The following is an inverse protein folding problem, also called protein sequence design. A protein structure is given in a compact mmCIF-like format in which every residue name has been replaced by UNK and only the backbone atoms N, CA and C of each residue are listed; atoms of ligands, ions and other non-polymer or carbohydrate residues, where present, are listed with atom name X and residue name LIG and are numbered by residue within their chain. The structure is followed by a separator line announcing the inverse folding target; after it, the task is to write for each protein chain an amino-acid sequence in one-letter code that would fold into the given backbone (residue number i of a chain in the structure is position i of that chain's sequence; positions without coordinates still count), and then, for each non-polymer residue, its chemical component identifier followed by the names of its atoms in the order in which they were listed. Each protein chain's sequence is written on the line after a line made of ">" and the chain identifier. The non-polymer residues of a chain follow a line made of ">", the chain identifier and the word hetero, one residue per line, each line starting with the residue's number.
data_IF_302185368460
#
_entry.id   IF_302185368460
#
_cell.length_a   1.000
_cell.length_b   1.000
_cell.length_c   1.000
_cell.angle_alpha   90.00
_cell.angle_beta   90.00
_cell.angle_gamma   90.00
#
_symmetry.space_group_name_H-M   'P 1'
#
loop_
_entity.id
_entity.type
_entity.pdbx_description
1 polymer ?
#
# COMPACT_ATOMS: atom_id res chain seq x y z
N UNK A 1 -20.74 6.99 28.09
CA UNK A 1 -20.13 7.25 26.58
C UNK A 1 -19.49 8.31 26.43
N UNK A 2 -20.96 9.38 26.04
CA UNK A 2 -21.08 10.57 25.08
C UNK A 2 -20.23 11.61 26.57
N UNK A 3 -20.34 11.62 27.62
CA UNK A 3 -19.61 12.47 28.98
C UNK A 3 -18.10 12.47 28.48
N UNK A 4 -17.64 11.11 28.17
CA UNK A 4 -16.05 10.33 28.00
C UNK A 4 -15.33 10.78 26.62
N UNK A 5 -16.56 10.23 25.35
CA UNK A 5 -16.24 11.06 24.29
C UNK A 5 -15.88 12.38 24.38
N UNK A 6 -16.98 13.29 24.73
CA UNK A 6 -17.01 15.34 24.57
C UNK A 6 -15.29 15.50 24.98
N UNK A 7 -14.48 14.83 26.20
CA UNK A 7 -13.04 15.09 26.61
C UNK A 7 -12.13 14.82 25.95
N UNK A 8 -12.28 14.07 25.25
CA UNK A 8 -11.34 13.60 24.06
C UNK A 8 -11.05 15.00 23.15
N UNK A 9 -9.35 15.07 23.36
CA UNK A 9 -8.57 15.76 22.68
C UNK A 9 -7.54 16.15 21.67
N UNK A 10 -6.51 14.73 21.26
CA UNK A 10 -6.13 14.59 20.04
C UNK A 10 -6.82 13.70 19.33
N UNK A 11 -7.83 13.18 19.71
CA UNK A 11 -8.58 12.29 19.15
C UNK A 11 -10.34 12.48 18.96
N UNK A 12 -9.89 14.08 19.66
CA UNK A 12 -11.83 14.72 19.78
C UNK A 12 -11.71 15.29 18.23
N UNK A 13 -11.58 15.14 17.73
CA UNK A 13 -11.68 15.84 15.92
C UNK A 13 -12.52 14.54 15.56
N UNK A 14 -13.47 14.52 15.67
CA UNK A 14 -14.26 13.26 15.13
C UNK A 14 -15.59 13.68 14.26
N UNK A 15 -15.53 13.21 12.88
CA UNK A 15 -16.29 13.75 12.15
C UNK A 15 -17.54 13.32 12.39
N UNK A 16 -18.81 14.36 11.95
CA UNK A 16 -20.43 14.13 12.37
C UNK A 16 -20.70 12.56 11.95
N UNK A 17 -19.83 12.20 11.11
CA UNK A 17 -20.32 10.78 10.79
C UNK A 17 -19.54 9.46 11.30
N UNK A 18 -18.74 9.46 11.91
CA UNK A 18 -18.26 8.98 12.46
C UNK A 18 -18.69 7.59 13.70
N UNK A 19 -18.71 6.50 13.70
CA UNK A 19 -19.60 5.75 14.15
C UNK A 19 -19.13 6.33 15.71
N UNK A 20 -17.92 6.36 16.25
CA UNK A 20 -18.08 6.50 17.83
C UNK A 20 -18.42 8.14 18.30
N UNK A 21 -19.00 9.16 17.14
CA UNK A 21 -19.40 10.48 17.59
C UNK A 21 -21.13 10.29 17.69
N UNK A 22 -21.45 8.69 16.65
CA UNK A 22 -22.85 8.68 16.82
C UNK A 22 -23.49 7.92 17.68
N UNK A 23 -22.39 6.61 18.31
CA UNK A 23 -22.84 6.26 19.40
C UNK A 23 -23.53 7.02 20.37
N UNK A 24 -22.02 7.90 20.67
CA UNK A 24 -21.96 8.87 22.06
C UNK A 24 -23.47 9.90 22.23
N UNK A 25 -23.60 10.33 20.88
CA UNK A 25 -24.86 11.33 21.26
C UNK A 25 -26.18 10.26 20.74
N UNK A 26 -26.34 9.01 20.76
CA UNK A 26 -27.52 7.66 21.06
C UNK A 26 -27.32 7.83 22.43
N UNK A 27 -26.48 7.48 22.93
CA UNK A 27 -26.11 6.99 23.85
C UNK A 27 -26.45 8.11 25.31
N UNK A 28 -26.01 9.69 24.93
CA UNK A 28 -26.67 10.45 25.20
C UNK A 28 -28.14 10.70 25.66
N UNK A 29 -28.80 10.63 24.67
CA UNK A 29 -30.30 10.41 24.30
C UNK A 29 -30.95 9.43 25.36
N UNK A 30 -30.24 8.88 25.36
CA UNK A 30 -31.04 7.25 26.41
C UNK A 30 -31.02 7.51 27.83
N UNK A 31 -29.41 8.70 28.26
CA UNK A 31 -29.22 8.66 29.74
C UNK A 31 -29.92 10.03 29.92
N UNK A 32 -29.86 11.11 29.14
CA UNK A 32 -31.41 11.85 29.70
C UNK A 32 -32.86 11.98 29.54
N UNK A 33 -32.98 10.29 28.70
CA UNK A 33 -34.37 9.67 29.20
C UNK A 33 -35.35 10.07 27.73
N UNK A 34 -34.49 11.38 26.79
CA UNK A 34 -35.70 12.30 26.31
C UNK A 34 -35.78 11.16 24.32
N UNK A 35 -36.18 10.19 24.31
CA UNK A 35 -35.95 9.29 23.30
C UNK A 35 -36.85 8.61 22.84
N UNK A 36 -37.55 8.29 21.56
CA UNK A 36 -38.17 7.37 20.29
C UNK A 36 -37.65 6.14 21.22
N UNK A 37 -38.02 4.91 21.35
CA UNK A 37 -37.55 3.71 21.38
C UNK A 37 -37.27 2.78 20.67
N UNK A 38 -38.23 2.86 19.65
CA UNK A 38 -37.96 2.00 17.77
C UNK A 38 -36.85 3.13 17.30
N UNK A 39 -36.76 4.23 17.29
CA UNK A 39 -35.65 5.25 16.47
C UNK A 39 -34.42 4.62 17.10
N UNK A 40 -34.17 5.22 18.84
CA UNK A 40 -33.53 4.65 18.86
C UNK A 40 -32.15 3.13 18.73
N UNK A 41 -32.98 2.17 18.60
CA UNK A 41 -33.22 1.09 18.70
C UNK A 41 -32.52 1.15 17.61
N UNK A 42 -33.13 1.18 16.47
CA UNK A 42 -33.14 1.56 14.42
C UNK A 42 -31.80 2.66 14.46
N UNK A 43 -31.21 3.79 14.82
CA UNK A 43 -30.21 4.20 14.71
C UNK A 43 -28.84 3.64 15.52
N UNK A 44 -29.13 3.12 16.56
CA UNK A 44 -28.37 2.08 16.91
C UNK A 44 -27.63 0.89 16.24
N UNK A 45 -27.99 -0.02 15.75
CA UNK A 45 -28.49 -0.88 14.66
C UNK A 45 -27.72 -0.38 13.45
N UNK A 46 -28.19 0.79 13.30
CA UNK A 46 -26.95 1.08 12.02
C UNK A 46 -25.73 1.45 12.19
N UNK A 47 -25.22 1.71 13.36
CA UNK A 47 -24.40 1.96 14.02
C UNK A 47 -23.58 0.37 14.41
N UNK A 48 -23.99 -0.47 14.28
CA UNK A 48 -23.37 -1.87 15.12
C UNK A 48 -23.58 -2.62 13.51
N UNK A 49 -24.03 -2.63 12.65
CA UNK A 49 -24.18 -2.67 11.02
C UNK A 49 -23.15 -1.99 10.33
N UNK A 50 -22.79 -0.65 10.64
CA UNK A 50 -21.15 0.06 10.14
C UNK A 50 -19.96 -0.74 10.96
N UNK A 51 -20.22 -0.98 12.26
CA UNK A 51 -18.77 -1.81 12.87
C UNK A 51 -18.79 -3.22 11.86
N UNK A 52 -19.95 -3.94 11.59
CA UNK A 52 -19.71 -5.36 10.70
C UNK A 52 -19.39 -4.81 9.45
N UNK A 53 -19.67 -3.83 8.83
CA UNK A 53 -19.04 -3.45 7.52
C UNK A 53 -17.77 -3.31 7.50
N UNK A 54 -16.82 -2.63 8.65
CA UNK A 54 -15.60 -2.89 8.77
C UNK A 54 -15.62 -4.16 9.66
N UNK A 55 -15.47 -4.58 9.78
CA UNK A 55 -15.11 -6.00 10.43
C UNK A 55 -15.17 -6.97 9.22
N UNK A 56 -15.97 -6.79 8.01
CA UNK A 56 -16.25 -7.59 6.96
C UNK A 56 -15.24 -7.31 5.91
N UNK A 57 -14.96 -5.62 5.60
CA UNK A 57 -13.96 -5.59 4.87
C UNK A 57 -12.60 -5.75 4.98
N UNK A 58 -12.12 -6.14 6.48
CA UNK A 58 -11.12 -6.23 7.10
C UNK A 58 -10.89 -7.60 7.95
N UNK A 59 -11.93 -8.47 7.48
CA UNK A 59 -11.58 -9.72 8.54
C UNK A 59 -11.55 -9.66 9.90
N UNK A 60 -12.17 -8.93 10.52
CA UNK A 60 -12.29 -8.91 11.86
C UNK A 60 -13.04 -9.81 12.39
N UNK A 61 -12.64 -10.64 13.99
CA UNK A 61 -13.23 -11.44 14.98
C UNK A 61 -12.87 -11.16 15.87
N UNK A 62 -13.74 -12.17 16.64
CA UNK A 62 -13.83 -11.84 18.04
C UNK A 62 -14.49 -10.52 18.75
N UNK A 63 -14.08 -9.81 19.46
CA UNK A 63 -14.53 -8.44 19.92
C UNK A 63 -14.65 -7.52 18.99
N UNK A 64 -15.67 -7.39 18.60
CA UNK A 64 -15.86 -5.86 16.92
C UNK A 64 -15.95 -4.82 17.65
N UNK A 65 -15.73 -4.33 18.83
CA UNK A 65 -16.20 -3.00 19.32
C UNK A 65 -14.49 -2.50 19.73
N UNK A 66 -13.68 -4.07 20.07
CA UNK A 66 -12.59 -3.43 20.80
C UNK A 66 -11.52 -3.64 19.42
N UNK A 67 -12.20 -4.44 18.45
CA UNK A 67 -11.06 -3.93 17.03
C UNK A 67 -11.39 -2.55 16.40
N UNK A 68 -13.37 -2.51 16.15
CA UNK A 68 -13.45 -0.71 15.90
C UNK A 68 -12.39 0.19 16.81
N UNK A 69 -12.48 0.15 18.11
CA UNK A 69 -11.68 0.79 18.70
C UNK A 69 -9.91 1.20 18.19
N UNK A 70 -9.88 0.10 18.61
CA UNK A 70 -8.26 -0.40 17.85
C UNK A 70 -7.96 0.12 16.42
N UNK A 71 -8.60 -0.03 15.24
CA UNK A 71 -8.78 0.49 14.40
C UNK A 71 -8.93 1.78 14.13
N UNK A 72 -9.77 2.70 14.99
CA UNK A 72 -9.75 4.29 14.70
C UNK A 72 -8.60 4.68 15.49
N UNK A 73 -7.64 3.96 16.57
CA UNK A 73 -6.56 4.44 17.25
C UNK A 73 -5.63 4.64 15.70
N UNK A 74 -5.64 3.34 14.96
CA UNK A 74 -4.56 2.84 14.10
C UNK A 74 -4.57 3.96 13.10
N UNK A 75 -6.26 4.23 12.91
CA UNK A 75 -6.03 5.10 11.63
C UNK A 75 -6.60 6.96 11.72
N UNK A 76 -6.30 7.11 13.27
CA UNK A 76 -6.70 8.63 13.62
C UNK A 76 -4.68 9.55 13.65
N UNK A 77 -4.58 10.11 12.22
CA UNK A 77 -3.32 10.64 12.15
C UNK A 77 -3.51 12.07 13.21
N UNK A 78 -2.96 12.65 13.92
CA UNK A 78 -2.85 13.72 14.73
C UNK A 78 -1.42 14.11 15.28
N UNK A 79 -1.48 14.95 15.60
CA UNK A 79 0.29 15.83 15.91
C UNK A 79 0.80 14.64 16.74
N UNK A 80 0.09 13.88 17.82
CA UNK A 80 1.01 13.47 18.61
C UNK A 80 1.29 11.97 17.98
N UNK A 81 0.17 11.09 17.36
CA UNK A 81 0.52 10.10 17.18
C UNK A 81 1.34 9.65 15.47
N UNK A 82 1.49 11.11 14.91
CA UNK A 82 2.74 11.42 13.91
C UNK A 82 4.07 11.20 14.13
N UNK A 83 4.17 12.15 15.70
CA UNK A 83 5.25 12.38 16.24
C UNK A 83 5.90 11.20 16.42
N UNK A 84 4.77 10.36 17.26
CA UNK A 84 5.18 9.49 17.93
C UNK A 84 5.44 8.08 16.86
N UNK A 85 5.02 7.96 15.99
CA UNK A 85 5.59 7.18 14.43
C UNK A 85 7.12 7.66 13.88
N UNK A 86 7.58 9.24 13.86
CA UNK A 86 9.07 9.97 13.76
C UNK A 86 9.84 8.87 15.16
N UNK A 87 9.43 9.62 16.15
CA UNK A 87 10.74 9.52 17.34
C UNK A 87 10.14 8.53 18.94
N UNK A 88 8.87 7.73 18.65
CA UNK A 88 8.67 6.91 19.66
C UNK A 88 7.86 7.79 20.27
N UNK A 89 7.32 7.56 21.78
CA UNK A 89 7.00 8.57 23.24
C UNK A 89 8.03 9.14 23.76
N UNK A 90 8.84 9.95 23.38
CA UNK A 90 10.05 10.56 23.97
C UNK A 90 9.01 11.86 24.62
N UNK A 91 9.81 12.04 26.16
CA UNK A 91 9.27 12.92 26.87
C UNK A 91 8.77 14.38 26.40
N UNK A 92 7.47 15.17 26.78
CA UNK A 92 7.01 16.00 25.84
C UNK A 92 5.50 16.26 26.20
N UNK A 93 5.35 17.47 26.77
CA UNK A 93 4.18 17.84 27.14
C UNK A 93 2.93 17.44 26.55
N UNK A 94 2.84 16.86 25.64
CA UNK A 94 1.84 16.61 24.51
C UNK A 94 1.59 14.92 25.38
N UNK A 95 2.40 14.52 25.62
CA UNK A 95 2.28 12.85 26.37
C UNK A 95 1.05 13.06 27.30
N UNK A 96 1.25 14.09 28.44
CA UNK A 96 0.09 14.70 28.95
C UNK A 96 -0.86 15.11 28.71
N UNK A 97 -1.34 15.78 27.57
CA UNK A 97 -2.66 15.74 26.89
C UNK A 97 -3.34 14.16 26.54
N UNK A 98 -2.16 13.69 26.04
CA UNK A 98 -2.98 12.30 25.38
C UNK A 98 -3.12 11.04 26.37
N UNK A 99 -2.00 10.94 27.43
CA UNK A 99 -2.55 10.17 28.28
C UNK A 99 -4.11 10.24 29.38
N UNK A 100 -4.87 11.13 29.26
CA UNK A 100 -6.37 11.40 29.16
C UNK A 100 -7.15 11.04 27.72
N UNK A 101 -6.69 11.28 26.76
CA UNK A 101 -7.52 10.33 25.65
C UNK A 101 -7.58 9.00 25.82
N UNK A 102 -6.29 8.17 26.15
CA UNK A 102 -6.15 7.01 26.65
C UNK A 102 -6.61 6.17 27.87
N UNK A 103 -7.04 6.94 28.23
CA UNK A 103 -7.67 6.83 29.93
C UNK A 103 -9.49 6.58 29.35
N UNK A 104 -9.58 7.82 28.32
CA UNK A 104 -11.20 7.40 28.02
C UNK A 104 -11.00 6.32 27.29
N UNK A 105 -10.39 6.01 26.51
CA UNK A 105 -10.04 4.60 25.15
C UNK A 105 -10.10 3.38 26.18
N UNK A 106 -9.32 3.75 27.27
CA UNK A 106 -9.16 2.20 28.46
C UNK A 106 -10.83 2.21 28.68
N UNK A 107 -11.58 3.35 29.35
CA UNK A 107 -12.89 3.05 30.22
C UNK A 107 -14.03 2.53 28.76
N UNK A 108 -13.83 2.87 27.18
CA UNK A 108 -14.33 2.58 25.70
C UNK A 108 -14.30 1.15 25.41
N UNK A 109 -13.10 0.38 26.35
CA UNK A 109 -12.87 -0.70 25.87
C UNK A 109 -13.49 -1.26 27.05
N UNK A 110 -13.54 -0.94 28.16
CA UNK A 110 -14.08 -1.97 29.24
C UNK A 110 -15.54 -1.49 29.47
N UNK A 111 -15.96 -1.07 28.18
CA UNK A 111 -17.55 -0.18 28.29
C UNK A 111 -18.99 -1.32 28.65
N UNK A 112 -19.21 -1.51 29.63
CA UNK A 112 -20.44 -2.49 29.77
C UNK A 112 -22.13 -1.74 28.85
N UNK A 113 -22.22 -2.50 27.61
CA UNK A 113 -23.51 -2.27 27.13
C UNK A 113 -24.86 -2.86 27.84
N UNK A 114 -24.70 -3.58 28.57
CA UNK A 114 -25.80 -4.61 29.46
C UNK A 114 -27.04 -3.41 29.69
N UNK A 115 -26.44 -2.27 30.67
CA UNK A 115 -27.60 -1.65 31.03
C UNK A 115 -28.48 -0.80 29.75
N UNK A 116 -27.75 -0.31 28.92
CA UNK A 116 -29.08 0.11 27.56
C UNK A 116 -29.52 -1.47 27.16
N UNK A 117 -28.28 -2.19 26.16
CA UNK A 117 -29.11 -3.64 26.04
C UNK A 117 -30.55 -3.94 26.71
N UNK A 118 -30.19 -4.14 27.92
CA UNK A 118 -31.94 -4.48 29.01
C UNK A 118 -33.09 -3.42 29.04
N UNK A 119 -32.92 -1.97 28.82
CA UNK A 119 -33.44 -1.50 28.85
C UNK A 119 -34.46 -1.55 27.38
N UNK A 120 -33.26 -1.81 26.55
CA UNK A 120 -34.35 -1.05 24.87
C UNK A 120 -34.59 -2.96 24.34
N UNK A 121 -34.46 -3.51 24.84
CA UNK A 121 -34.83 -5.18 24.68
C UNK A 121 -33.49 -5.60 23.18
N UNK A 122 -32.20 -5.08 23.44
CA UNK A 122 -31.31 -5.57 22.17
C UNK A 122 -30.51 -6.56 23.22
N UNK A 123 -29.61 -6.78 22.13
CA UNK A 123 -28.81 -7.60 22.25
C UNK A 123 -27.38 -7.57 21.04
N UNK A 124 -27.35 -6.64 20.66
CA UNK A 124 -26.44 -6.37 18.99
C UNK A 124 -24.96 -6.05 19.69
N UNK A 125 -24.88 -5.62 20.71
CA UNK A 125 -23.47 -5.38 21.58
C UNK A 125 -22.63 -6.48 21.81
N UNK A 126 -23.57 -7.31 22.54
CA UNK A 126 -22.96 -8.47 23.09
C UNK A 126 -22.92 -9.25 22.10
N UNK A 127 -23.49 -9.57 20.87
CA UNK A 127 -23.34 -10.55 19.95
C UNK A 127 -22.13 -10.02 18.97
N UNK A 128 -22.12 -8.66 19.04
CA UNK A 128 -20.15 -8.16 18.73
C UNK A 128 -19.37 -8.13 18.97
N UNK A 129 -19.56 -8.58 20.55
CA UNK A 129 -18.25 -8.57 21.22
C UNK A 129 -17.88 -10.21 21.39
N UNK A 130 -18.95 -11.03 20.60
CA UNK A 130 -19.03 -12.65 20.99
C UNK A 130 -18.85 -12.79 19.32
N UNK A 131 -18.68 -12.18 18.41
CA UNK A 131 -18.43 -12.33 16.98
C UNK A 131 -17.92 -13.59 16.53
N UNK A 132 -18.26 -14.00 15.79
CA UNK A 132 -17.59 -15.08 15.11
C UNK A 132 -17.41 -15.05 13.29
N UNK A 133 -16.47 -15.07 12.68
CA UNK A 133 -16.79 -14.61 11.55
C UNK A 133 -16.39 -15.87 10.19
N UNK A 134 -17.45 -15.33 9.48
CA UNK A 134 -17.68 -16.57 8.49
C UNK A 134 -16.08 -16.34 7.68
N UNK A 135 -15.44 -18.19 7.71
CA UNK A 135 -14.01 -18.50 7.32
C UNK A 135 -14.16 -18.21 5.28
N UNK A 136 -13.37 -16.77 5.60
CA UNK A 136 -13.30 -16.33 4.03
C UNK A 136 -12.33 -16.52 3.88
N UNK A 137 -12.31 -16.69 2.15
CA UNK A 137 -10.96 -17.37 1.44
C UNK A 137 -9.82 -16.40 1.47
N UNK A 138 -8.75 -16.19 1.80
CA UNK A 138 -7.48 -15.63 1.67
C UNK A 138 -7.74 -14.30 0.88
N UNK A 139 -8.09 -14.38 -0.26
CA UNK A 139 -8.04 -12.94 -0.76
C UNK A 139 -9.02 -12.21 -0.71
N UNK A 140 -10.29 -12.10 0.09
CA UNK A 140 -11.20 -11.52 0.14
C UNK A 140 -11.18 -10.27 1.19
N UNK A 141 -10.17 -9.79 2.14
CA UNK A 141 -9.99 -8.87 3.02
C UNK A 141 -8.27 -8.75 3.27
N UNK A 142 -7.81 -7.26 3.20
CA UNK A 142 -6.70 -7.49 3.84
C UNK A 142 -6.28 -7.56 4.87
N UNK A 143 -5.58 -9.22 4.85
CA UNK A 143 -5.05 -10.26 5.77
C UNK A 143 -4.32 -8.95 6.87
N UNK A 144 -3.20 -8.25 5.90
CA UNK A 144 -2.26 -7.49 6.85
C UNK A 144 -2.79 -6.64 7.50
N UNK A 145 -4.06 -5.79 7.77
CA UNK A 145 -4.58 -4.55 8.45
C UNK A 145 -4.97 -5.95 9.73
N UNK A 146 -5.92 -6.53 8.96
CA UNK A 146 -6.64 -7.57 9.95
C UNK A 146 -5.90 -7.95 11.40
N UNK A 147 -4.67 -8.61 10.95
CA UNK A 147 -3.29 -9.39 11.69
C UNK A 147 -2.89 -8.24 12.63
N UNK A 148 -2.71 -7.22 12.36
CA UNK A 148 -1.97 -6.37 13.40
C UNK A 148 -3.23 -5.27 14.24
N UNK A 149 -4.53 -5.12 13.37
CA UNK A 149 -5.65 -4.89 14.28
C UNK A 149 -5.95 -5.95 15.26
N UNK A 150 -6.49 -7.12 15.00
CA UNK A 150 -6.39 -7.98 16.24
C UNK A 150 -5.57 -8.04 16.99
N UNK A 151 -3.86 -8.58 16.93
CA UNK A 151 -2.99 -8.37 17.79
C UNK A 151 -2.64 -6.93 18.72
N UNK A 152 -3.13 -5.67 18.01
CA UNK A 152 -3.24 -4.56 18.92
C UNK A 152 -4.44 -4.73 19.97
N UNK A 153 -5.36 -5.38 19.74
CA UNK A 153 -6.81 -5.27 20.52
C UNK A 153 -6.23 -6.65 20.97
N UNK A 154 -5.89 -7.41 21.41
CA UNK A 154 -5.56 -8.48 22.24
C UNK A 154 -4.85 -7.61 23.41
N UNK A 155 -3.97 -6.93 22.82
CA UNK A 155 -2.79 -6.29 23.54
C UNK A 155 -3.35 -5.20 24.21
N UNK A 156 -4.69 -4.22 23.87
CA UNK A 156 -5.44 -3.39 23.99
C UNK A 156 -5.76 -3.82 25.40
N UNK A 157 -6.91 -4.98 25.30
CA UNK A 157 -7.80 -5.56 26.33
C UNK A 157 -6.69 -5.65 27.42
N UNK A 158 -6.01 -6.45 27.29
CA UNK A 158 -4.94 -7.11 28.01
C UNK A 158 -4.45 -6.26 29.03
N UNK A 159 -4.91 -4.82 28.49
CA UNK A 159 -3.33 -3.85 29.78
C UNK A 159 -4.06 -3.43 30.82
N UNK A 160 -3.38 -3.41 31.65
CA UNK A 160 -4.58 -3.68 33.19
C UNK A 160 -4.52 -1.76 33.67
N UNK A 161 -3.64 -0.73 32.92
CA UNK A 161 -3.87 0.38 33.25
C UNK A 161 -3.72 1.49 32.54
N UNK A 162 -3.66 2.33 32.73
CA UNK A 162 -3.83 3.50 31.44
C UNK A 162 -2.48 3.83 30.62
N UNK A 163 -1.11 3.59 31.86
CA UNK A 163 0.19 3.37 31.36
C UNK A 163 0.38 2.31 30.50
N UNK A 164 0.29 1.06 30.93
CA UNK A 164 0.20 0.11 30.04
C UNK A 164 -0.34 0.23 28.38
N UNK A 165 -1.93 0.68 28.33
CA UNK A 165 -2.29 1.28 27.76
C UNK A 165 -1.64 1.89 27.02
N UNK A 166 -1.12 3.30 27.31
CA UNK A 166 -0.29 3.99 26.25
C UNK A 166 0.78 3.70 26.09
N UNK A 167 1.60 3.02 26.39
CA UNK A 167 3.22 2.33 26.25
C UNK A 167 2.33 0.88 25.23
N UNK A 168 1.40 0.19 25.15
CA UNK A 168 0.62 -0.56 24.08
C UNK A 168 0.71 0.64 22.75
N UNK A 169 -0.21 1.62 22.74
CA UNK A 169 -0.53 2.50 21.71
C UNK A 169 0.80 2.52 21.25
N UNK A 170 1.88 3.28 21.55
CA UNK A 170 2.66 4.37 21.29
C UNK A 170 3.52 3.35 20.73
N UNK A 171 4.07 2.49 21.34
CA UNK A 171 5.24 0.73 20.64
C UNK A 171 4.48 0.59 19.22
N UNK A 172 2.92 0.46 19.08
CA UNK A 172 2.81 0.08 17.72
C UNK A 172 2.78 1.35 16.94
N UNK A 173 2.75 3.00 17.08
CA UNK A 173 3.03 3.66 16.35
C UNK A 173 4.18 4.28 15.84
N UNK A 174 5.30 3.72 16.39
CA UNK A 174 6.99 3.46 16.51
C UNK A 174 6.92 2.45 15.86
N UNK A 175 6.17 1.05 15.96
CA UNK A 175 6.40 0.02 15.07
C UNK A 175 6.02 0.08 13.49
N UNK A 176 4.94 0.44 13.43
CA UNK A 176 4.16 0.51 12.36
C UNK A 176 3.57 1.81 11.90
N UNK A 177 4.11 2.65 12.26
CA UNK A 177 3.23 3.91 12.19
C UNK A 177 1.53 4.10 12.12
N UNK A 178 1.03 4.95 12.15
CA UNK A 178 0.06 5.40 12.20
C UNK A 178 -0.88 6.01 10.60
N UNK A 179 -2.36 5.99 10.54
CA UNK A 179 -2.88 6.15 9.42
C UNK A 179 -2.63 5.27 7.92
N UNK A 180 -3.46 5.22 6.84
CA UNK A 180 -3.24 4.42 6.02
C UNK A 180 -1.97 3.62 5.50
N UNK A 181 -0.66 4.75 5.81
CA UNK A 181 0.51 4.00 5.42
C UNK A 181 1.46 3.40 6.35
N UNK A 182 0.72 3.09 7.77
CA UNK A 182 1.45 2.63 8.67
C UNK A 182 0.89 0.50 8.29
N UNK A 183 -0.67 0.55 7.35
CA UNK A 183 -1.90 -0.79 7.56
C UNK A 183 -1.09 -1.26 6.40
N UNK A 184 -0.92 0.09 5.10
CA UNK A 184 -1.26 -1.02 3.92
C UNK A 184 0.62 -0.33 3.03
N UNK A 185 0.95 -1.84 1.99
CA UNK A 185 1.76 -1.44 1.29
C UNK A 185 2.25 -0.90 0.27
N UNK A 186 0.88 -0.94 -0.37
CA UNK A 186 0.85 -0.17 -1.77
C UNK A 186 -0.17 0.46 -1.87
N UNK A 187 -0.15 1.66 -3.12
CA UNK A 187 -1.42 3.05 -3.32
C UNK A 187 -1.71 2.90 -4.12
N UNK A 188 -2.83 3.45 -4.68
CA UNK A 188 -3.32 4.79 -5.83
C UNK A 188 -3.67 5.50 -5.83
N UNK A 189 -3.79 6.39 -6.62
CA UNK A 189 -4.29 7.40 -6.21
C UNK A 189 -5.56 7.04 -6.75
N UNK A 190 -6.65 8.10 -6.43
CA UNK A 190 -8.15 8.35 -6.62
C UNK A 190 -8.58 10.36 -7.03
N UNK A 191 -8.59 10.25 -8.22
CA UNK A 191 -9.03 11.41 -8.69
C UNK A 191 -10.47 12.10 -7.94
N UNK A 192 -10.67 13.04 -7.59
CA UNK A 192 -12.01 13.69 -7.41
C UNK A 192 -12.06 15.08 -8.14
N UNK A 193 -13.28 15.41 -7.99
CA UNK A 193 -14.10 16.16 -9.12
C UNK A 193 -13.73 17.21 -8.88
N UNK A 194 -13.26 17.88 -7.90
CA UNK A 194 -13.18 19.27 -7.27
C UNK A 194 -11.61 19.68 -7.50
N UNK A 195 -11.01 18.62 -8.50
CA UNK A 195 -9.47 18.53 -8.90
C UNK A 195 -8.46 18.10 -7.93
N UNK A 196 -9.21 17.92 -6.83
CA UNK A 196 -8.15 16.83 -5.43
C UNK A 196 -7.66 15.50 -5.42
N UNK A 197 -6.81 14.46 -4.93
CA UNK A 197 -7.29 13.57 -4.95
C UNK A 197 -6.89 13.02 -3.38
N UNK A 198 -6.90 11.28 -3.69
CA UNK A 198 -6.97 10.76 -2.47
C UNK A 198 -6.33 9.74 -2.42
N UNK A 199 -5.72 8.84 -1.38
CA UNK A 199 -5.03 7.60 -1.47
C UNK A 199 -5.38 6.33 -1.48
N UNK A 200 -5.67 5.42 -2.13
CA UNK A 200 -6.38 4.30 -1.93
C UNK A 200 -5.76 3.09 -1.62
N UNK A 201 -5.52 2.63 -0.84
CA UNK A 201 -5.09 1.30 -0.46
C UNK A 201 -5.26 0.46 -1.54
N UNK A 202 -4.37 -0.37 -1.86
CA UNK A 202 -4.72 -1.45 -2.51
C UNK A 202 -3.90 -3.21 -2.03
N UNK A 203 -5.14 -3.75 -1.58
CA UNK A 203 -5.75 -4.23 -0.66
C UNK A 203 -4.74 -5.96 -1.22
N UNK A 204 -5.49 -6.13 -2.49
CA UNK A 204 -4.75 -7.70 -3.28
C UNK A 204 -3.28 -7.25 -3.90
N UNK A 205 -2.25 -6.92 -3.91
CA UNK A 205 -0.92 -7.15 -4.38
C UNK A 205 -0.35 -8.46 -4.13
N UNK A 206 0.43 -8.87 -4.92
CA UNK A 206 0.55 -9.93 -5.27
C UNK A 206 1.74 -10.38 -4.54
N UNK A 207 1.66 -11.12 -3.74
CA UNK A 207 2.47 -11.71 -2.67
C UNK A 207 3.75 -12.32 -3.23
N UNK A 208 4.17 -11.73 -4.52
CA UNK A 208 5.56 -12.50 -5.09
C UNK A 208 6.88 -12.13 -4.24
N UNK A 209 7.75 -12.82 -4.23
CA UNK A 209 9.28 -12.32 -3.43
C UNK A 209 9.93 -12.42 -4.86
N UNK A 210 11.05 -12.07 -4.50
CA UNK A 210 12.08 -11.92 -5.71
C UNK A 210 12.73 -13.31 -5.62
N UNK A 211 12.82 -14.54 -4.53
CA UNK A 211 13.02 -15.65 -4.89
C UNK A 211 11.93 -16.28 -6.15
N UNK A 212 10.66 -15.86 -5.99
CA UNK A 212 9.63 -16.18 -7.05
C UNK A 212 9.90 -16.43 -8.92
N UNK A 213 11.17 -15.00 -8.86
CA UNK A 213 11.28 -14.93 -10.01
C UNK A 213 12.73 -15.40 -10.54
N UNK A 214 12.35 -16.10 -10.98
CA UNK A 214 13.64 -17.61 -11.39
C UNK A 214 14.49 -16.32 -12.50
N UNK A 215 16.05 -16.73 -12.65
CA UNK A 215 16.81 -15.95 -13.22
C UNK A 215 16.95 -14.30 -12.84
N UNK A 216 18.00 -13.84 -13.75
CA UNK A 216 17.89 -12.58 -13.59
C UNK A 216 18.56 -11.69 -12.44
N UNK A 217 19.52 -12.73 -12.20
CA UNK A 217 20.42 -12.09 -10.51
C UNK A 217 21.05 -11.27 -10.49
N UNK A 218 21.65 -10.34 -11.76
CA UNK A 218 22.31 -9.42 -11.85
C UNK A 218 21.48 -8.24 -11.67
N UNK A 219 19.95 -8.85 -12.53
CA UNK A 219 19.11 -7.33 -12.49
C UNK A 219 18.63 -7.28 -10.68
N UNK A 220 18.17 -8.47 -10.38
CA UNK A 220 17.43 -8.74 -8.63
C UNK A 220 18.64 -8.12 -8.01
N UNK A 221 19.83 -8.44 -8.19
CA UNK A 221 20.90 -7.92 -6.78
C UNK A 221 20.70 -5.98 -7.71
N UNK A 222 21.12 -6.04 -8.79
CA UNK A 222 21.55 -4.34 -8.72
C UNK A 222 19.98 -3.52 -8.16
N UNK A 223 18.72 -4.15 -8.45
CA UNK A 223 17.56 -3.44 -7.59
C UNK A 223 17.31 -3.40 -6.15
N UNK A 224 18.12 -4.83 -5.76
CA UNK A 224 18.00 -5.01 -4.04
C UNK A 224 19.16 -3.88 -3.35
N UNK A 225 20.03 -4.02 -3.77
CA UNK A 225 21.67 -3.27 -3.40
C UNK A 225 21.02 -1.50 -3.58
N UNK A 226 19.91 -1.54 -4.18
CA UNK A 226 19.63 0.58 -4.11
C UNK A 226 18.45 0.30 -3.55
N UNK A 227 17.76 -0.46 -3.51
CA UNK A 227 16.80 -0.42 -2.52
C UNK A 227 17.19 -0.65 -1.24
N UNK A 228 17.92 -1.63 -0.65
CA UNK A 228 18.48 -2.07 0.85
C UNK A 228 19.42 -0.53 0.90
N UNK A 229 20.20 -0.41 0.25
CA UNK A 229 20.77 1.35 0.75
C UNK A 229 19.42 2.65 1.01
N UNK A 230 18.08 2.66 -0.16
CA UNK A 230 17.08 3.42 0.46
C UNK A 230 16.81 3.41 1.88
N UNK A 231 16.35 2.30 2.09
CA UNK A 231 15.64 1.52 3.24
C UNK A 231 16.21 1.78 4.52
N UNK A 232 17.64 1.79 4.23
CA UNK A 232 18.85 1.71 5.41
C UNK A 232 19.35 3.82 5.85
N UNK A 233 17.81 4.40 4.97
CA UNK A 233 18.61 6.24 5.02
C UNK A 233 19.71 6.02 4.47
N UNK A 234 20.46 5.40 3.41
CA UNK A 234 21.82 6.30 2.60
C UNK A 234 21.09 6.81 1.32
N UNK A 235 22.08 7.47 0.45
CA UNK A 235 21.80 8.07 -0.54
C UNK A 235 21.43 6.43 -1.58
N UNK A 236 20.63 6.66 -2.38
CA UNK A 236 19.73 5.84 -3.48
C UNK A 236 19.47 6.66 -4.68
N UNK A 237 19.24 5.71 -5.54
CA UNK A 237 19.08 6.95 -6.90
C UNK A 237 17.47 5.98 -7.19
N UNK A 238 16.80 6.65 -8.14
CA UNK A 238 15.64 6.54 -9.13
C UNK A 238 15.86 5.71 -9.67
N UNK A 239 14.70 4.32 -10.09
CA UNK A 239 15.44 3.09 -10.58
C UNK A 239 14.67 3.22 -12.03
N UNK A 240 14.92 2.73 -12.87
CA UNK A 240 14.26 2.35 -14.55
C UNK A 240 14.73 1.25 -15.09
N UNK A 241 13.56 0.40 -15.27
CA UNK A 241 13.70 -1.22 -15.38
C UNK A 241 13.09 -1.37 -17.06
N UNK A 242 14.26 -1.56 -17.73
CA UNK A 242 13.45 -1.67 -19.38
C UNK A 242 14.05 -2.65 -20.01
N UNK A 243 13.17 -3.07 -21.42
CA UNK A 243 13.68 -4.33 -22.04
C UNK A 243 11.93 -4.70 -22.62
N UNK A 244 12.30 -6.09 -22.71
CA UNK A 244 11.40 -7.54 -23.26
C UNK A 244 10.03 -7.21 -22.45
N UNK A 245 8.82 -7.37 -23.07
CA UNK A 245 8.17 -7.57 -22.25
C UNK A 245 7.63 -8.62 -21.93
N UNK A 246 7.19 -9.13 -20.70
CA UNK A 246 7.09 -10.61 -20.19
C UNK A 246 8.27 -11.22 -19.37
N UNK A 247 9.45 -10.25 -19.56
CA UNK A 247 10.08 -10.39 -18.27
C UNK A 247 10.30 -10.24 -16.97
N UNK A 248 9.26 -9.48 -16.33
CA UNK A 248 9.68 -9.36 -14.48
C UNK A 248 9.73 -7.95 -14.80
N UNK A 249 9.70 -7.31 -15.17
CA UNK A 249 10.04 -5.89 -14.56
C UNK A 249 9.20 -5.64 -13.36
N UNK A 250 7.88 -5.13 -13.68
CA UNK A 250 7.06 -4.93 -12.86
C UNK A 250 6.97 -6.01 -11.56
N UNK A 251 7.15 -7.11 -11.66
CA UNK A 251 6.89 -8.07 -10.78
C UNK A 251 8.45 -8.09 -9.43
N UNK A 252 9.19 -7.70 -10.45
CA UNK A 252 10.61 -7.77 -9.39
C UNK A 252 10.29 -6.24 -8.60
N UNK A 253 9.63 -4.89 -9.18
CA UNK A 253 9.19 -3.80 -8.46
C UNK A 253 8.38 -4.62 -7.45
N UNK A 254 7.62 -4.86 -7.76
CA UNK A 254 6.19 -5.42 -6.48
C UNK A 254 7.14 -6.58 -6.25
N UNK A 255 7.95 -7.40 -5.78
CA UNK A 255 8.38 -8.29 -5.06
C UNK A 255 9.71 -7.37 -4.60
N UNK A 256 10.07 -6.51 -4.54
CA UNK A 256 11.16 -5.83 -3.25
C UNK A 256 10.11 -4.83 -2.54
N UNK A 257 8.83 -4.58 -2.90
CA UNK A 257 7.98 -3.49 -1.81
C UNK A 257 7.59 -4.95 -0.87
N UNK A 258 7.18 -5.70 -1.53
CA UNK A 258 7.07 -7.37 -0.46
C UNK A 258 8.43 -7.07 0.85
N UNK A 259 9.45 -8.00 0.17
CA UNK A 259 10.48 -7.40 1.10
C UNK A 259 10.72 -6.69 1.71
N UNK A 260 11.02 -5.47 1.77
CA UNK A 260 11.21 -4.63 2.62
C UNK A 260 9.39 -3.86 3.04
N UNK A 261 9.02 -4.30 2.90
CA UNK A 261 7.53 -4.07 3.65
C UNK A 261 7.65 -3.57 5.07
N UNK A 262 8.14 -4.52 5.86
CA UNK A 262 8.09 -4.30 7.02
C UNK A 262 9.44 -3.49 7.68
N UNK A 263 10.66 -3.50 7.21
CA UNK A 263 11.34 -2.25 7.14
C UNK A 263 11.30 -0.68 7.15
N UNK A 264 9.88 -0.66 6.29
CA UNK A 264 8.73 0.49 6.49
C UNK A 264 8.97 1.03 4.86
N UNK A 265 9.14 -0.19 3.96
CA UNK A 265 8.79 0.67 2.54
C UNK A 265 7.56 0.89 1.89
N UNK A 266 7.24 1.56 0.97
CA UNK A 266 5.30 1.62 0.72
C UNK A 266 5.96 2.25 -0.61
N UNK A 267 4.78 2.10 -1.42
CA UNK A 267 4.63 2.05 -3.09
C UNK A 267 3.46 3.01 -3.21
N UNK A 268 3.34 4.04 -4.47
CA UNK A 268 2.76 4.53 -4.62
C UNK A 268 2.46 4.44 -6.17
N UNK A 269 1.30 3.84 -6.67
CA UNK A 269 0.92 3.71 -8.10
C UNK A 269 0.65 4.49 -9.07
N UNK A 270 0.90 5.33 -9.65
CA UNK A 270 1.01 6.39 -10.57
C UNK A 270 0.61 6.15 -11.97
N UNK A 271 -0.27 6.34 -13.14
CA UNK A 271 -0.68 6.32 -13.96
C UNK A 271 -0.24 7.41 -14.70
N UNK A 272 -0.03 7.92 -16.32
CA UNK A 272 0.80 8.66 -16.98
C UNK A 272 -0.24 10.25 -16.70
N UNK A 273 -1.65 9.94 -17.26
CA UNK A 273 -2.81 11.21 -16.93
C UNK A 273 -2.69 11.45 -15.75
N UNK A 274 -1.80 10.71 -14.49
CA UNK A 274 -1.86 11.64 -12.89
C UNK A 274 -0.71 11.99 -12.21
N UNK A 275 0.27 12.50 -13.19
CA UNK A 275 1.72 13.25 -13.50
C UNK A 275 1.29 14.47 -12.89
N UNK A 276 0.18 15.10 -13.31
CA UNK A 276 -0.11 16.39 -12.55
C UNK A 276 -0.66 16.72 -11.21
N UNK A 277 -0.22 15.53 -10.38
CA UNK A 277 -0.56 15.08 -9.14
C UNK A 277 0.70 14.97 -8.31
N UNK A 278 2.11 14.86 -8.99
CA UNK A 278 3.36 14.31 -8.21
C UNK A 278 3.84 15.34 -7.31
N UNK A 279 3.75 16.50 -7.49
CA UNK A 279 3.98 17.61 -6.29
C UNK A 279 3.26 17.30 -5.35
N UNK A 280 2.16 17.18 -5.69
CA UNK A 280 1.22 17.42 -4.65
C UNK A 280 1.21 16.19 -3.58
N UNK A 281 1.68 14.81 -4.14
CA UNK A 281 2.01 13.50 -3.66
C UNK A 281 2.92 13.75 -3.17
N UNK A 282 3.99 14.14 -3.36
CA UNK A 282 5.52 14.06 -2.81
C UNK A 282 5.37 15.27 -1.47
N UNK A 283 4.36 16.02 -1.70
CA UNK A 283 4.46 17.26 -0.58
C UNK A 283 3.44 16.18 0.64
N UNK A 284 2.23 15.34 0.23
CA UNK A 284 1.86 15.03 1.12
C UNK A 284 2.42 13.79 1.89
N UNK A 285 3.44 12.95 1.33
CA UNK A 285 4.32 11.75 2.00
C UNK A 285 5.77 12.44 2.42
N UNK A 286 6.33 13.58 1.90
CA UNK A 286 7.77 14.09 2.36
C UNK A 286 8.32 14.07 4.20
N UNK A 287 6.96 14.17 4.77
CA UNK A 287 7.51 14.24 6.04
C UNK A 287 7.05 13.02 7.39
N UNK A 288 6.63 11.94 6.46
CA UNK A 288 6.15 10.65 6.92
C UNK A 288 7.60 10.15 7.41
N UNK A 289 7.41 8.96 8.19
CA UNK A 289 8.75 8.20 8.20
C UNK A 289 8.47 7.01 7.65
N UNK A 290 8.05 6.70 6.88
CA UNK A 290 8.13 5.81 5.44
C UNK A 290 9.45 6.21 4.24
N UNK A 291 9.65 5.09 3.65
CA UNK A 291 10.40 5.13 2.59
C UNK A 291 9.44 5.18 1.23
N UNK A 292 8.68 5.61 0.34
CA UNK A 292 8.05 5.58 -0.49
C UNK A 292 8.77 5.71 -2.40
N UNK A 293 8.50 4.64 -2.51
CA UNK A 293 8.30 4.20 -4.19
C UNK A 293 7.33 5.01 -4.72
N UNK A 294 7.38 6.01 -5.57
CA UNK A 294 6.35 6.14 -6.60
C UNK A 294 6.73 5.45 -8.00
N UNK A 295 5.27 4.51 -8.05
CA UNK A 295 5.63 3.78 -9.44
C UNK A 295 5.09 3.97 -10.64
N UNK A 296 6.04 3.82 -11.20
CA UNK A 296 5.09 4.21 -12.83
C UNK A 296 5.44 2.81 -13.78
N UNK A 297 4.07 2.33 -14.04
CA UNK A 297 4.10 0.89 -14.77
C UNK A 297 4.18 1.04 -16.38
N UNK A 298 5.01 0.48 -17.43
CA UNK A 298 4.59 0.77 -18.71
C UNK A 298 5.22 2.27 -19.40
N UNK A 299 6.05 2.82 -18.62
CA UNK A 299 6.25 4.20 -19.16
C UNK A 299 7.26 4.80 -20.56
N UNK A 300 5.93 5.10 -21.07
CA UNK A 300 6.13 5.33 -22.20
C UNK A 300 5.80 6.97 -22.90
N UNK A 301 6.64 7.51 -23.90
CA UNK A 301 5.64 9.45 -24.10
C UNK A 301 6.07 8.73 -25.59
N UNK A 302 4.80 9.67 -26.06
CA UNK A 302 4.78 9.97 -27.52
C UNK A 302 5.48 11.67 -27.46
N UNK A 303 6.10 11.86 -28.99
CA UNK A 303 6.41 13.23 -28.92
C UNK A 303 5.81 14.68 -28.66
N UNK A 304 4.41 14.30 -28.59
CA UNK A 304 3.58 16.15 -28.46
C UNK A 304 2.95 15.82 -26.85
N UNK A 305 3.46 14.65 -26.24
CA UNK A 305 2.55 14.67 -24.97
C UNK A 305 3.77 15.73 -23.76
N UNK A 306 2.93 16.51 -22.86
CA UNK A 306 3.29 16.74 -22.05
C UNK A 306 3.91 16.30 -20.82
N UNK A 307 3.53 14.94 -20.17
CA UNK A 307 3.17 14.71 -19.03
C UNK A 307 5.09 14.07 -18.70
N UNK A 308 6.06 14.20 -19.61
CA UNK A 308 6.91 13.92 -18.90
C UNK A 308 7.54 15.40 -18.65
N UNK A 309 6.88 16.20 -19.38
CA UNK A 309 7.70 17.53 -18.31
C UNK A 309 7.20 17.65 -16.68
N UNK A 310 6.23 17.28 -16.63
CA UNK A 310 5.98 16.99 -14.54
C UNK A 310 7.19 16.30 -14.21
N UNK A 311 7.40 14.74 -14.86
CA UNK A 311 8.26 14.32 -14.84
C UNK A 311 9.01 14.33 -14.37
N UNK A 312 10.36 14.90 -15.40
CA UNK A 312 11.24 15.93 -15.72
C UNK A 312 11.64 16.97 -14.45
N UNK A 313 10.39 17.81 -14.24
CA UNK A 313 10.40 18.95 -13.13
C UNK A 313 10.38 18.36 -11.93
N UNK A 314 10.23 17.10 -11.25
CA UNK A 314 10.15 16.37 -10.12
C UNK A 314 11.66 15.73 -9.96
N UNK A 315 12.09 15.06 -11.16
CA UNK A 315 13.27 14.27 -10.90
C UNK A 315 14.32 15.01 -10.95
N UNK A 316 14.36 16.33 -11.23
CA UNK A 316 15.46 17.38 -11.34
C UNK A 316 15.53 17.92 -10.35
N UNK A 317 14.21 18.08 -9.64
CA UNK A 317 14.11 19.18 -8.03
C UNK A 317 14.41 20.50 -8.33
N UNK A 318 13.18 21.41 -7.77
CA UNK A 318 13.06 22.73 -8.34
C UNK A 318 14.14 23.46 -7.31
N UNK A 319 13.22 24.22 -7.04
CA UNK A 319 13.57 25.27 -5.93
C UNK A 319 13.91 24.49 -4.23
N UNK A 320 13.10 23.45 -4.29
CA UNK A 320 12.63 22.60 -3.34
C UNK A 320 13.71 21.16 -3.19
N UNK A 321 14.77 21.04 -2.37
CA UNK A 321 15.64 19.65 -2.28
C UNK A 321 14.74 18.21 -2.38
N UNK A 322 14.95 17.19 -2.82
CA UNK A 322 14.54 16.61 -3.58
C UNK A 322 14.16 15.50 -1.41
N UNK A 323 12.93 14.73 -1.30
CA UNK A 323 13.07 14.70 -0.27
C UNK A 323 13.51 13.36 -0.03
N UNK A 324 14.25 12.83 1.22
CA UNK A 324 15.46 11.58 1.20
C UNK A 324 14.66 10.37 1.32
N UNK A 325 13.43 10.97 1.92
CA UNK A 325 12.20 9.66 1.97
C UNK A 325 11.53 8.73 0.38
N UNK A 326 11.94 9.22 -0.90
CA UNK A 326 11.38 9.38 -1.72
C UNK A 326 11.99 9.37 -3.18
N UNK A 327 11.50 7.58 -3.53
CA UNK A 327 12.27 7.59 -4.85
C UNK A 327 11.20 7.26 -6.47
N UNK A 328 12.11 6.99 -7.64
CA UNK A 328 10.68 6.89 -8.84
C UNK A 328 11.13 5.80 -9.27
N UNK A 329 10.45 4.97 -8.96
CA UNK A 329 10.57 3.41 -9.80
C UNK A 329 10.03 3.62 -10.95
N UNK A 330 10.62 3.33 -12.36
CA UNK A 330 9.66 3.09 -13.38
C UNK A 330 10.26 1.59 -14.52
N UNK A 331 9.30 0.93 -15.20
CA UNK A 331 9.37 0.35 -15.90
C UNK A 331 9.17 0.74 -17.39
N UNK A 332 9.59 0.15 -18.17
CA UNK A 332 9.30 0.31 -19.84
C UNK A 332 9.87 -0.77 -20.66
N UNK A 333 9.13 -1.05 -21.80
CA UNK A 333 9.35 -1.96 -22.79
C UNK A 333 10.34 -1.37 -24.13
N UNK A 334 11.09 -0.32 -23.92
CA UNK A 334 11.84 0.70 -24.60
C UNK A 334 12.86 1.39 -23.68
N UNK A 335 13.92 1.24 -24.31
CA UNK A 335 15.39 1.83 -23.71
C UNK A 335 15.62 3.18 -23.76
N UNK A 336 14.67 4.31 -24.69
CA UNK A 336 14.49 4.92 -24.70
C UNK A 336 13.04 5.42 -24.08
N UNK A 337 12.61 6.23 -23.19
CA UNK A 337 11.30 6.81 -22.55
C UNK A 337 10.22 7.44 -23.81
N UNK A 338 11.14 8.17 -24.79
CA UNK A 338 10.22 8.93 -25.42
C UNK A 338 10.41 8.21 -27.13
N UNK A 339 9.14 8.13 -27.77
CA UNK A 339 9.50 7.44 -28.78
C UNK A 339 10.45 7.99 -30.25
N UNK A 340 11.02 7.50 -30.39
CA UNK A 340 11.86 7.82 -31.84
C UNK A 340 10.77 7.67 -32.85
N UNK A 341 10.72 8.80 -33.87
CA UNK A 341 10.36 8.97 -35.60
C UNK A 341 11.24 8.26 -36.27
N UNK A 342 10.42 7.78 -37.42
CA UNK A 342 11.72 7.19 -38.47
C UNK A 342 12.77 9.04 -39.26
N UNK A 343 11.81 9.77 -38.69
CA UNK A 343 13.08 10.81 -39.24
C UNK A 343 14.09 11.26 -38.37
N UNK A 344 14.34 10.76 -37.21
CA UNK A 344 15.01 10.76 -36.11
C UNK A 344 16.07 10.35 -36.61
N UNK A 345 15.98 8.75 -37.24
CA UNK A 345 17.05 8.16 -37.94
C UNK A 345 17.43 8.36 -38.63
N UNK A 346 17.04 9.30 -39.59
CA UNK A 346 17.70 9.70 -41.25
C UNK A 346 18.68 10.75 -41.28
N UNK A 347 18.71 11.79 -39.78
CA UNK A 347 18.57 13.02 -39.82
C UNK A 347 20.15 13.35 -38.94
N UNK A 348 20.85 11.81 -38.69
CA UNK A 348 22.44 11.82 -38.30
C UNK A 348 22.95 12.25 -39.35
N UNK A 349 22.79 11.81 -40.99
CA UNK A 349 23.67 12.57 -41.84
C UNK A 349 23.26 14.15 -42.12
N UNK A 350 22.35 15.11 -41.99
CA UNK A 350 22.15 15.93 -42.33
C UNK A 350 22.50 17.59 -40.89
N UNK A 351 23.30 17.91 -40.99
CA UNK A 351 23.72 18.81 -40.46
C UNK A 351 23.34 20.14 -40.25
N UNK A 352 22.36 20.26 -40.48
CA UNK A 352 21.72 21.88 -40.85
C UNK A 352 20.16 22.19 -39.91
N UNK A 353 20.09 21.06 -38.41
CA UNK A 353 18.61 21.76 -38.25
C UNK A 353 19.06 21.51 -36.84
N UNK A 354 19.74 22.49 -35.82
CA UNK A 354 19.53 22.85 -34.72
C UNK A 354 18.70 22.71 -33.23
N UNK A 355 17.29 22.58 -34.00
CA UNK A 355 15.97 22.29 -33.01
C UNK A 355 15.94 20.71 -33.15
N UNK A 356 16.11 19.70 -33.83
CA UNK A 356 16.24 18.46 -33.90
C UNK A 356 17.00 18.35 -32.63
N UNK A 357 18.18 18.40 -32.83
CA UNK A 357 19.09 18.16 -32.02
C UNK A 357 18.99 18.31 -30.27
N UNK A 358 18.09 19.12 -30.22
CA UNK A 358 17.85 19.45 -28.98
C UNK A 358 16.79 18.94 -28.27
N UNK A 359 16.07 18.51 -29.26
CA UNK A 359 14.30 17.46 -28.91
C UNK A 359 14.95 16.21 -28.38
N UNK A 360 16.25 15.49 -29.50
CA UNK A 360 16.76 14.39 -29.13
C UNK A 360 17.71 14.07 -27.64
N UNK A 361 18.97 15.42 -27.67
CA UNK A 361 19.15 15.99 -25.96
C UNK A 361 18.00 15.49 -24.71
N UNK A 362 16.95 16.63 -25.09
CA UNK A 362 15.94 16.21 -24.34
C UNK A 362 15.02 14.70 -23.70
N UNK A 363 15.15 14.11 -25.09
CA UNK A 363 14.25 12.76 -24.72
C UNK A 363 15.95 11.54 -24.11
N UNK A 364 17.02 11.79 -24.80
CA UNK A 364 17.90 10.93 -23.57
C UNK A 364 18.01 11.68 -22.08
N UNK A 365 17.69 13.07 -22.24
CA UNK A 365 18.53 13.41 -20.52
C UNK A 365 17.12 13.02 -19.60
N UNK A 366 15.64 12.24 -19.77
CA UNK A 366 14.70 11.56 -19.22
C UNK A 366 15.40 10.52 -18.71
N UNK A 367 16.16 9.83 -19.02
CA UNK A 367 16.62 7.98 -18.69
C UNK A 367 18.13 8.46 -17.89
N UNK A 368 18.96 9.85 -18.60
CA UNK A 368 19.76 9.88 -17.81
C UNK A 368 19.68 10.51 -16.56
N UNK A 369 18.57 10.77 -16.14
CA UNK A 369 17.96 11.05 -14.53
C UNK A 369 17.75 10.10 -13.62
N UNK A 370 17.39 8.77 -14.83
CA UNK A 370 17.32 7.65 -13.54
C UNK A 370 18.57 7.27 -13.53
N UNK A 371 19.19 7.19 -12.08
CA UNK A 371 20.49 7.08 -11.70
C UNK A 371 20.78 5.50 -11.73
N UNK A 372 19.84 4.44 -11.52
CA UNK A 372 20.12 3.00 -11.75
C UNK A 372 19.05 2.93 -12.38
N UNK A 373 19.80 2.17 -14.07
CA UNK A 373 19.33 1.62 -15.30
C UNK A 373 19.37 0.05 -15.41
N UNK A 374 18.62 -0.97 -15.18
CA UNK A 374 18.53 -1.86 -15.34
C UNK A 374 17.53 -2.75 -16.53
N UNK A 375 18.61 -3.45 -17.30
CA UNK A 375 17.67 -4.03 -18.78
C UNK A 375 17.33 -5.38 -18.39
N UNK A 376 16.47 -5.53 -19.00
CA UNK A 376 15.71 -7.03 -19.12
C UNK A 376 15.82 -7.59 -20.40
N UNK A 377 16.88 -8.72 -20.84
CA UNK A 377 16.12 -9.24 -22.14
C UNK A 377 15.48 -10.42 -21.83
N UNK A 378 15.24 -10.53 -23.25
CA UNK A 378 14.34 -12.44 -23.27
C UNK A 378 15.05 -13.08 -23.04
N UNK A 379 14.88 -14.17 -21.96
CA UNK A 379 15.95 -14.94 -21.89
C UNK A 379 16.10 -16.19 -23.36
N UNK A 380 17.24 -16.53 -23.11
CA UNK A 380 17.77 -17.68 -23.85
C UNK A 380 16.67 -18.37 -23.63
N UNK A 381 16.93 -20.24 -24.96
CA UNK A 381 16.12 -20.92 -24.72
C UNK A 381 16.30 -21.62 -23.31
N UNK A 382 17.30 -21.87 -23.47
CA UNK A 382 18.28 -22.60 -22.10
C UNK A 382 17.29 -22.45 -20.94
N UNK A 383 17.43 -21.13 -20.82
CA UNK A 383 16.78 -19.61 -19.39
C UNK A 383 15.02 -19.93 -19.01
N UNK A 384 14.64 -20.12 -20.51
CA UNK A 384 13.28 -20.31 -20.88
C UNK A 384 13.41 -21.51 -20.06
N UNK A 385 13.79 -22.79 -20.37
CA UNK A 385 13.16 -23.84 -20.19
C UNK A 385 13.81 -24.23 -18.64
N UNK A 386 15.16 -23.86 -17.85
CA UNK A 386 14.91 -23.37 -16.68
C UNK A 386 13.65 -22.82 -15.76
N UNK A 387 12.76 -21.81 -16.39
CA UNK A 387 11.87 -20.90 -15.79
C UNK A 387 10.87 -22.00 -16.00
N UNK A 388 10.75 -22.59 -16.75
CA UNK A 388 9.69 -23.56 -17.07
C UNK A 388 9.42 -24.58 -15.95
N UNK A 389 10.80 -25.01 -16.24
CA UNK A 389 10.77 -26.64 -15.23
C UNK A 389 10.84 -26.03 -13.61
N UNK A 390 11.23 -24.62 -13.03
CA UNK A 390 11.36 -24.53 -11.86
C UNK A 390 9.88 -24.09 -11.13
N UNK A 391 9.17 -23.28 -12.04
CA UNK A 391 7.66 -23.14 -11.92
C UNK A 391 7.09 -24.51 -11.65
N UNK A 392 7.11 -25.34 -12.60
CA UNK A 392 6.56 -26.60 -12.42
C UNK A 392 6.75 -27.39 -11.59
N UNK A 393 7.73 -27.43 -10.83
CA UNK A 393 7.97 -28.04 -9.75
C UNK A 393 7.77 -27.44 -8.62
N UNK A 394 7.60 -26.00 -8.50
CA UNK A 394 6.86 -25.01 -7.29
C UNK A 394 5.31 -25.77 -7.29
N UNK A 395 4.84 -25.67 -8.61
CA UNK A 395 3.28 -26.04 -8.99
C UNK A 395 2.90 -27.60 -8.50
N UNK A 396 4.34 -28.12 -8.18
CA UNK A 396 3.96 -29.41 -7.70
C UNK A 396 3.21 -30.49 -9.40
N UNK A 397 4.33 -29.95 -10.28
CA UNK A 397 3.86 -30.73 -11.39
C UNK A 397 4.58 -31.95 -11.70
N UNK A 398 4.18 -33.47 -12.09
CA UNK A 398 4.88 -34.55 -11.60
C UNK A 398 5.06 -35.21 -13.18
N UNK A 399 5.43 -34.04 -14.40
CA UNK A 399 6.03 -34.27 -15.69
C UNK A 399 7.60 -34.29 -15.42
N UNK A 400 8.17 -35.27 -15.92
CA UNK A 400 9.63 -35.23 -16.84
C UNK A 400 10.02 -33.60 -16.73
N UNK A 401 11.36 -33.13 -16.86
CA UNK A 401 12.23 -32.18 -17.22
C UNK A 401 11.86 -32.31 -18.81
N UNK A 402 12.22 -33.52 -19.56
CA UNK A 402 12.17 -33.58 -21.12
C UNK A 402 10.91 -33.19 -21.62
N UNK A 403 9.91 -34.01 -20.63
CA UNK A 403 8.26 -33.75 -21.62
C UNK A 403 7.87 -32.02 -21.39
N UNK A 404 8.45 -31.81 -20.35
CA UNK A 404 7.97 -30.15 -19.75
C UNK A 404 8.70 -29.14 -20.84
N UNK A 405 10.21 -29.33 -21.31
CA UNK A 405 10.76 -28.93 -22.38
C UNK A 405 10.37 -28.62 -23.75
N UNK A 406 9.79 -30.26 -24.46
CA UNK A 406 9.06 -30.41 -25.10
C UNK A 406 7.87 -29.66 -25.28
N UNK A 407 6.98 -29.55 -24.66
CA UNK A 407 5.05 -28.75 -24.67
C UNK A 407 5.86 -27.72 -24.56
N UNK A 408 6.63 -26.96 -23.59
CA UNK A 408 6.37 -25.73 -23.28
C UNK A 408 7.61 -25.06 -24.71
N UNK A 409 7.99 -26.01 -25.07
CA UNK A 409 8.55 -25.31 -27.10
C UNK A 409 7.54 -25.48 -27.69
N UNK A 410 6.21 -26.13 -27.82
CA UNK A 410 5.20 -25.92 -29.03
C UNK A 410 4.80 -24.75 -28.13
N UNK A 411 4.16 -24.87 -27.20
CA UNK A 411 3.80 -23.29 -26.56
C UNK A 411 4.00 -22.19 -26.76
N UNK A 412 5.38 -22.29 -27.14
CA UNK A 412 5.69 -20.72 -26.75
C UNK A 412 5.44 -20.34 -28.52
N UNK A 413 5.81 -21.35 -29.42
CA UNK A 413 5.67 -20.92 -30.88
C UNK A 413 4.54 -20.34 -31.33
N UNK A 414 3.32 -20.85 -30.29
CA UNK A 414 1.92 -20.53 -30.41
C UNK A 414 1.66 -19.22 -29.64
N UNK A 415 2.31 -18.93 -28.87
CA UNK A 415 1.84 -17.97 -27.89
C UNK A 415 3.06 -16.79 -27.30
N UNK A 416 3.47 -16.41 -28.47
CA UNK A 416 4.13 -14.58 -28.52
C UNK A 416 5.74 -15.21 -28.27
N UNK A 417 6.35 -16.00 -28.16
CA UNK A 417 7.79 -16.38 -28.15
C UNK A 417 8.06 -16.62 -26.99
N UNK A 418 9.52 -16.54 -26.62
CA UNK A 418 10.28 -17.12 -24.96
C UNK A 418 9.98 -15.54 -24.08
N UNK A 419 9.34 -15.90 -22.75
CA UNK A 419 9.36 -14.77 -21.85
C UNK A 419 8.82 -15.40 -20.68
N UNK A 420 9.24 -14.85 -19.72
CA UNK A 420 8.68 -15.55 -18.22
C UNK A 420 7.11 -15.47 -18.45
N UNK A 421 6.21 -14.47 -18.61
CA UNK A 421 5.37 -14.68 -18.87
C UNK A 421 4.04 -15.81 -19.91
N UNK A 422 5.32 -15.82 -20.95
CA UNK A 422 5.08 -17.50 -21.72
C UNK A 422 5.17 -18.65 -20.64
N UNK A 423 6.38 -18.57 -19.97
CA UNK A 423 6.72 -19.82 -19.27
C UNK A 423 5.66 -19.95 -17.93
N UNK A 424 5.04 -18.70 -17.19
CA UNK A 424 3.91 -18.77 -16.25
C UNK A 424 2.57 -19.72 -16.89
N UNK A 425 2.20 -19.03 -18.31
CA UNK A 425 0.87 -19.09 -18.71
C UNK A 425 1.19 -20.85 -18.93
N UNK A 426 2.23 -21.14 -19.69
CA UNK A 426 2.35 -22.76 -20.24
C UNK A 426 2.25 -23.79 -18.82
N UNK A 427 2.38 -22.82 -17.83
CA UNK A 427 2.62 -24.39 -15.94
C UNK A 427 1.54 -23.93 -16.09
N UNK A 428 0.37 -23.08 -15.95
CA UNK A 428 -0.64 -22.76 -15.56
C UNK A 428 -1.92 -23.77 -16.61
N UNK A 429 -1.27 -24.09 -17.34
CA UNK A 429 -1.90 -24.46 -18.80
C UNK A 429 -1.82 -26.06 -18.49
N UNK A 430 -0.98 -26.30 -18.20
CA UNK A 430 -0.21 -28.07 -17.94
C UNK A 430 -1.25 -28.51 -16.42
N UNK A 431 -1.37 -27.43 -15.52
CA UNK A 431 -1.64 -27.36 -14.19
C UNK A 431 -3.03 -27.98 -14.31
N UNK A 432 -3.64 -27.08 -14.64
CA UNK A 432 -5.16 -27.04 -15.18
C UNK A 432 -5.62 -28.45 -16.16
N UNK A 433 -4.42 -29.17 -16.89
CA UNK A 433 -4.76 -29.83 -17.86
C UNK A 433 -4.22 -31.53 -17.27
N UNK A 434 -3.57 -31.56 -16.19
CA UNK A 434 -3.31 -32.53 -15.05
C UNK A 434 -3.55 -32.66 -14.08
#
# INVERSE_FOLDING_TARGET
>A
MYQEISKLLMYGDLPQDEILYKLGQLFEQFEVGEYNKTELVRDINTQVKRILNVATDYGFDDNLWHNYLTFFLMMSENPFSITCEKVGASDGSVNGLVANDFRIFKKLFDYDFKPIESALGIDCFTQISNYKAIVKKDLMYNHNVSEKVRALSKKLEAAKDEQEFFDVVTGFYKAYGVGMFGLNKAFRIEEHLDGGFSFMPINNMDAVMLDDLIGYEIQKKKLTDNTEAFVQGKKANNVLLFGDSGTGKSTSIKAIVNQYYDDGLRMIEIYKHQFKYLSKIIAAIKNRNYRFIIYMDDLSFEEHEIEYKFLKAVIEGGVETKPDNILIYATSNRRHLIKETWNDRNDQDNSNDKHHSDTVEEKLSLVNRFGVTISYSKPSQKEFFNIVTELARKSGCTLSDEELCREANKWELSHGGISGRTATQFVNYIMANN
#
